data_IF_669753812818
#
_entry.id   IF_669753812818
#
_cell.length_a   1.000
_cell.length_b   1.000
_cell.length_c   1.000
_cell.angle_alpha   90.00
_cell.angle_beta   90.00
_cell.angle_gamma   90.00
#
_symmetry.space_group_name_H-M   'P 1'
#
loop_
_entity.id
_entity.type
_entity.pdbx_description
1 polymer ?
#
# COMPACT_ATOMS: atom_id res chain seq x y z
N UNK A 1 4.69 13.85 19.83
CA UNK A 1 5.26 12.74 18.37
C UNK A 1 4.06 12.24 17.81
N UNK A 2 3.16 12.82 17.17
CA UNK A 2 1.60 12.02 17.11
C UNK A 2 2.18 10.40 15.96
N UNK A 3 2.11 9.67 16.51
CA UNK A 3 1.85 8.65 15.49
C UNK A 3 0.75 8.16 15.05
N UNK A 4 1.15 7.79 13.85
CA UNK A 4 -0.20 7.98 13.22
C UNK A 4 -1.56 6.94 13.22
N UNK A 5 -2.65 7.03 14.12
CA UNK A 5 -3.39 6.49 15.03
C UNK A 5 -4.32 5.40 13.60
N UNK A 6 -3.81 4.80 12.76
CA UNK A 6 -4.19 3.85 12.11
C UNK A 6 -6.28 4.08 11.90
N UNK A 7 -6.36 5.02 11.20
CA UNK A 7 -7.96 5.54 11.32
C UNK A 7 -8.54 5.29 9.55
N UNK A 8 -7.07 4.95 8.52
CA UNK A 8 -7.54 4.20 7.65
C UNK A 8 -7.48 2.92 7.39
N UNK A 9 -8.45 1.91 7.03
CA UNK A 9 -8.78 0.77 7.07
C UNK A 9 -8.04 0.55 5.14
N UNK A 10 -8.53 1.06 4.15
CA UNK A 10 -8.27 1.02 3.01
C UNK A 10 -7.45 2.05 2.58
N UNK A 11 -6.22 1.25 1.66
CA UNK A 11 -6.14 2.23 0.41
C UNK A 11 -6.07 2.30 -0.39
N UNK A 12 -6.12 3.57 -1.84
CA UNK A 12 -6.34 3.32 -3.33
C UNK A 12 -5.49 4.11 -3.63
N UNK A 13 -4.39 3.03 -4.70
CA UNK A 13 -3.05 3.26 -5.17
C UNK A 13 -3.77 3.41 -6.74
N UNK A 14 -3.28 4.22 -8.01
CA UNK A 14 -3.17 4.93 -9.08
C UNK A 14 -2.05 3.94 -9.49
N UNK A 15 -2.15 2.47 -10.38
CA UNK A 15 -0.95 2.08 -10.86
C UNK A 15 -0.48 3.23 -12.22
N UNK A 16 0.95 2.98 -12.62
CA UNK A 16 1.32 3.74 -13.58
C UNK A 16 0.22 3.34 -14.92
N UNK A 17 -0.24 2.10 -15.15
CA UNK A 17 -1.36 2.16 -16.41
C UNK A 17 -3.00 2.64 -16.15
N UNK A 18 -2.46 3.43 -15.25
CA UNK A 18 -3.97 4.05 -14.97
C UNK A 18 -5.30 3.12 -13.91
N UNK A 19 -4.77 1.73 -13.71
CA UNK A 19 -5.76 0.86 -12.98
C UNK A 19 -5.11 1.55 -11.39
N UNK A 20 -6.82 1.45 -10.95
CA UNK A 20 -6.89 1.93 -9.30
C UNK A 20 -7.20 0.37 -8.80
N UNK A 21 -6.25 -0.11 -7.54
CA UNK A 21 -6.37 -0.91 -6.97
C UNK A 21 -6.49 -0.22 -5.66
N UNK A 22 -7.64 -1.23 -4.52
CA UNK A 22 -7.95 -0.76 -3.50
C UNK A 22 -7.12 -2.18 -2.28
N UNK A 23 -6.84 -1.72 -1.32
CA UNK A 23 -6.25 -3.07 0.04
C UNK A 23 -6.13 -2.48 1.11
N UNK A 24 -5.78 -3.44 2.09
CA UNK A 24 -5.69 -2.95 3.36
C UNK A 24 -4.56 -2.23 3.46
N UNK A 25 -5.09 -1.14 3.97
CA UNK A 25 -3.85 -0.10 4.75
C UNK A 25 -3.17 -0.93 5.57
N UNK A 26 -3.12 -2.11 6.26
CA UNK A 26 -2.55 -2.95 7.43
C UNK A 26 -0.94 -3.51 6.37
N UNK A 27 -1.60 -3.55 5.24
CA UNK A 27 0.02 -4.48 4.35
C UNK A 27 1.10 -3.03 4.26
N UNK A 28 0.35 -1.73 4.58
CA UNK A 28 1.37 -0.62 4.56
C UNK A 28 2.04 -0.03 6.04
N UNK A 29 1.61 -0.70 7.05
CA UNK A 29 2.45 -0.29 8.43
C UNK A 29 3.78 -0.63 8.60
N UNK A 30 4.26 -1.56 7.57
CA UNK A 30 5.75 -1.67 7.74
C UNK A 30 6.33 -0.71 6.97
N UNK A 31 5.81 0.22 5.95
CA UNK A 31 6.45 1.10 5.10
C UNK A 31 6.03 3.06 5.84
N UNK A 32 5.35 2.70 6.74
CA UNK A 32 4.70 4.13 7.45
C UNK A 32 5.97 4.92 8.10
N UNK A 33 6.30 6.03 7.50
CA UNK A 33 7.46 7.07 7.75
C UNK A 33 6.67 8.32 8.65
N UNK A 34 7.62 8.58 9.96
CA UNK A 34 6.82 10.23 9.98
C UNK A 34 6.89 11.21 9.01
N UNK A 35 7.18 10.84 7.71
CA UNK A 35 6.92 11.46 6.60
C UNK A 35 5.40 11.31 5.81
N UNK A 36 5.18 9.62 6.20
CA UNK A 36 3.94 9.23 5.61
C UNK A 36 4.93 8.05 4.81
N UNK A 37 3.48 7.35 3.91
CA UNK A 37 3.94 6.70 3.09
C UNK A 37 4.27 7.75 1.38
N UNK A 38 5.33 7.28 0.83
CA UNK A 38 6.04 7.64 0.19
C UNK A 38 7.17 6.62 -0.53
N UNK A 39 7.33 6.20 -2.08
CA UNK A 39 8.00 5.50 -2.74
C UNK A 39 7.44 4.50 -3.98
N UNK A 40 7.69 3.67 -4.63
CA UNK A 40 6.98 2.89 -5.70
C UNK A 40 7.26 1.68 -4.66
N UNK A 41 5.72 1.21 -4.81
CA UNK A 41 5.43 -0.37 -4.54
C UNK A 41 5.11 -1.33 -5.70
N UNK A 42 5.40 -2.46 -5.13
CA UNK A 42 5.16 -3.79 -6.35
C UNK A 42 3.83 -3.96 -5.56
N UNK A 43 2.61 -4.30 -6.38
CA UNK A 43 1.85 -5.84 -5.15
C UNK A 43 1.85 -6.89 -6.00
N UNK A 44 2.27 -7.97 -5.88
CA UNK A 44 2.22 -9.49 -6.19
C UNK A 44 0.96 -9.58 -5.78
N UNK A 45 0.14 -9.96 -6.87
CA UNK A 45 -0.86 -10.77 -7.01
C UNK A 45 -1.32 -11.98 -7.38
N UNK A 46 -2.42 -13.13 -6.95
CA UNK A 46 -2.57 -14.82 -7.28
C UNK A 46 -3.06 -14.10 -8.81
N UNK A 47 -3.27 -15.19 -9.80
CA UNK A 47 -3.69 -15.56 -11.03
C UNK A 47 -5.25 -15.41 -10.95
N UNK A 48 -5.75 -14.91 -9.80
CA UNK A 48 -7.35 -15.15 -9.35
C UNK A 48 -7.60 -13.41 -8.93
N UNK A 49 -6.20 -12.51 -8.72
CA UNK A 49 -6.31 -11.05 -8.70
C UNK A 49 -6.51 -11.45 -7.14
N UNK A 50 -5.81 -12.19 -6.11
CA UNK A 50 -6.31 -12.16 -4.96
C UNK A 50 -4.40 -11.48 -3.64
N UNK A 51 -4.29 -10.78 -3.38
CA UNK A 51 -3.53 -10.53 -2.76
C UNK A 51 -2.54 -11.23 -2.40
N UNK A 52 -1.01 -11.47 -2.88
CA UNK A 52 0.12 -12.01 -1.86
C UNK A 52 0.68 -11.21 -1.06
N UNK A 53 1.45 -10.31 -1.59
CA UNK A 53 2.29 -9.25 -0.89
C UNK A 53 2.77 -7.90 -1.49
N UNK A 54 3.21 -7.05 -0.46
CA UNK A 54 3.82 -5.81 -1.21
C UNK A 54 4.75 -5.54 -0.85
N UNK A 55 6.02 -5.16 -1.93
CA UNK A 55 7.14 -4.47 -1.81
C UNK A 55 7.54 -3.02 -2.12
N UNK A 56 8.05 -2.28 -1.54
CA UNK A 56 8.96 -1.39 -1.99
C UNK A 56 9.84 -1.48 -2.68
N UNK A 57 10.08 -0.63 -3.80
CA UNK A 57 11.02 -1.11 -4.64
C UNK A 57 11.88 -0.03 -5.43
N UNK A 58 11.76 1.33 -4.64
CA UNK A 58 12.21 2.66 -4.40
C UNK A 58 12.02 3.35 -3.52
#
# INVERSE_FOLDING_TARGET
MDYYHGRFSSVQVVEDGGKTVRFSANHLRPFITSLGIRGRFRMLLTLENKFIRIERVA
#
